data_IF_262812772800
#
_entry.id   IF_262812772800
#
_cell.length_a   1.000
_cell.length_b   1.000
_cell.length_c   1.000
_cell.angle_alpha   90.00
_cell.angle_beta   90.00
_cell.angle_gamma   90.00
#
_symmetry.space_group_name_H-M   'P 1'
#
loop_
_entity.id
_entity.type
_entity.pdbx_description
1 polymer ?
#
# COMPACT_ATOMS: atom_id res chain seq x y z
N UNK A 1 -10.02 12.17 10.79
CA UNK A 1 -11.13 11.30 10.98
C UNK A 1 -10.31 9.53 10.15
N UNK A 2 -11.40 8.55 9.90
CA UNK A 2 -10.69 7.49 10.43
C UNK A 2 -10.22 7.05 8.74
N UNK A 3 -10.09 7.76 8.03
CA UNK A 3 -9.56 7.75 6.42
C UNK A 3 -8.25 8.62 6.82
N UNK A 4 -7.71 9.41 7.66
CA UNK A 4 -6.75 9.78 8.06
C UNK A 4 -5.82 8.99 8.54
N UNK A 5 -6.66 8.16 9.53
CA UNK A 5 -5.63 7.53 10.13
C UNK A 5 -5.31 6.51 9.18
N UNK A 6 -6.14 5.84 8.11
CA UNK A 6 -5.71 4.57 7.48
C UNK A 6 -4.59 5.39 6.57
N UNK A 7 -4.61 6.54 6.08
CA UNK A 7 -3.74 6.86 5.21
C UNK A 7 -2.17 6.87 5.76
N UNK A 8 -2.13 7.02 7.05
CA UNK A 8 -0.58 7.10 7.78
C UNK A 8 -0.36 5.87 8.33
N UNK A 9 -1.08 5.20 8.47
CA UNK A 9 -0.88 3.54 8.64
C UNK A 9 -0.36 2.88 7.33
N UNK A 10 -1.08 2.87 6.18
CA UNK A 10 -0.58 2.69 5.32
C UNK A 10 1.00 3.08 4.84
N UNK A 11 1.16 4.83 4.78
CA UNK A 11 2.54 5.07 4.86
C UNK A 11 3.67 4.78 5.84
N UNK A 12 3.29 4.56 6.57
CA UNK A 12 4.02 4.39 7.55
C UNK A 12 4.70 2.86 7.12
N UNK A 13 3.65 1.87 7.11
CA UNK A 13 3.93 0.57 6.99
C UNK A 13 4.73 0.54 5.04
N UNK A 14 4.82 1.44 4.22
CA UNK A 14 5.31 1.46 3.31
C UNK A 14 6.53 2.06 3.27
N UNK A 15 7.14 2.51 4.47
CA UNK A 15 8.33 3.13 4.74
C UNK A 15 9.78 2.28 4.79
N UNK A 16 9.26 0.93 4.46
CA UNK A 16 10.63 -0.05 4.15
C UNK A 16 10.65 0.28 2.72
N UNK A 17 12.05 -0.01 2.66
CA UNK A 17 12.71 0.31 1.50
C UNK A 17 12.37 -1.29 0.12
N UNK A 18 11.67 -2.20 0.54
CA UNK A 18 10.54 -3.24 -0.20
C UNK A 18 9.14 -2.69 -0.43
N UNK A 19 9.12 -1.95 0.42
CA UNK A 19 7.46 -1.39 0.45
C UNK A 19 6.77 -2.21 1.16
N UNK A 20 5.38 -2.79 0.20
CA UNK A 20 3.99 -3.25 0.96
C UNK A 20 3.64 -3.95 -0.24
N UNK A 21 3.12 -4.98 0.20
CA UNK A 21 2.19 -5.38 -1.60
C UNK A 21 0.39 -5.38 -0.63
N UNK A 22 -0.50 -4.65 -1.81
CA UNK A 22 -1.59 -4.56 -1.12
C UNK A 22 -2.58 -5.99 -0.55
N UNK A 23 -1.88 -7.01 -0.64
CA UNK A 23 -1.97 -8.29 0.29
C UNK A 23 -1.72 -8.45 1.72
N UNK A 24 -0.33 -7.43 2.18
CA UNK A 24 0.20 -7.51 2.73
C UNK A 24 -0.61 -6.31 3.66
N UNK A 25 -0.78 -4.95 3.09
CA UNK A 25 -1.40 -3.72 3.55
C UNK A 25 -3.14 -4.35 4.24
N UNK A 26 -3.66 -4.91 3.63
CA UNK A 26 -5.11 -5.46 3.72
C UNK A 26 -4.62 -6.76 5.14
N UNK A 27 -3.88 -7.12 4.84
CA UNK A 27 -3.91 -8.17 6.38
C UNK A 27 -3.57 -6.89 7.68
N UNK A 28 -2.27 -5.92 7.13
CA UNK A 28 -2.00 -4.98 7.91
C UNK A 28 -3.01 -4.36 9.08
N UNK A 29 -3.98 -3.47 7.63
CA UNK A 29 -5.00 -2.91 8.42
C UNK A 29 -6.48 -3.60 8.44
N UNK A 30 -6.29 -4.66 9.01
CA UNK A 30 -7.38 -5.13 9.41
C UNK A 30 -8.61 -5.06 10.17
N UNK A 31 -8.51 -4.00 10.79
CA UNK A 31 -9.86 -2.60 11.56
C UNK A 31 -10.64 -1.95 10.40
N UNK A 32 -9.79 -2.02 8.35
CA UNK A 32 -10.49 -1.33 8.24
C UNK A 32 -11.05 -2.57 6.76
N UNK A 33 -12.38 -1.82 5.75
CA UNK A 33 -12.19 -3.03 4.85
C UNK A 33 -11.74 -2.67 3.81
N UNK A 34 -11.12 -3.88 2.78
CA UNK A 34 -9.88 -4.06 2.30
C UNK A 34 -10.29 -2.75 1.06
N UNK A 35 -11.69 -2.97 0.49
CA UNK A 35 -11.96 -2.12 -0.93
C UNK A 35 -11.68 -0.47 0.00
N UNK A 36 -11.51 -0.17 1.63
CA UNK A 36 -11.33 1.44 1.19
C UNK A 36 -9.69 1.05 2.23
N UNK A 37 -9.02 0.22 1.73
CA UNK A 37 -7.02 0.48 1.73
C UNK A 37 -6.79 0.35 0.41
N UNK A 38 -8.25 -0.40 -0.18
CA UNK A 38 -7.14 -0.19 -1.99
C UNK A 38 -8.08 0.98 -2.51
N UNK A 39 -8.79 1.75 -2.07
CA UNK A 39 -9.05 3.03 -2.16
C UNK A 39 -8.08 4.14 -1.55
N UNK A 40 -7.97 4.01 -0.34
CA UNK A 40 -6.80 4.98 0.46
C UNK A 40 -5.53 4.87 -0.29
N UNK A 41 -5.03 3.72 -0.46
CA UNK A 41 -3.98 3.20 -1.28
C UNK A 41 -4.16 3.89 -2.57
N UNK A 42 -4.90 3.78 -3.12
CA UNK A 42 -4.70 4.37 -4.34
C UNK A 42 -4.80 5.82 -4.64
N UNK A 43 -5.90 6.46 -3.59
CA UNK A 43 -5.48 7.78 -3.41
C UNK A 43 -4.30 8.90 -2.99
N UNK A 44 -3.19 7.85 -2.01
CA UNK A 44 -1.57 7.43 -1.90
C UNK A 44 -1.51 8.22 -2.83
N UNK A 45 -1.18 7.11 -4.03
CA UNK A 45 -0.34 7.22 -4.71
C UNK A 45 -0.60 8.18 -5.75
N UNK A 46 -2.34 9.09 -6.22
CA UNK A 46 -2.33 9.79 -7.02
C UNK A 46 -1.73 11.06 -6.09
N UNK A 47 -1.61 11.32 -5.00
CA UNK A 47 -0.99 12.48 -4.21
C UNK A 47 0.37 12.20 -4.53
N UNK A 48 0.97 11.66 -4.29
CA UNK A 48 2.27 11.43 -4.54
C UNK A 48 3.40 10.84 -2.99
N UNK A 49 2.50 10.43 -2.35
CA UNK A 49 3.12 10.34 -0.82
C UNK A 49 3.09 8.42 -1.33
N UNK A 50 2.66 7.77 -2.16
CA UNK A 50 3.32 6.45 -1.83
C UNK A 50 3.59 6.50 -3.75
N UNK A 51 4.68 5.36 -4.36
CA UNK A 51 4.68 5.41 -5.49
C UNK A 51 4.39 3.45 -5.65
N UNK A 52 4.04 3.23 -7.06
CA UNK A 52 3.73 1.89 -7.22
C UNK A 52 4.84 1.11 -7.86
N UNK A 53 5.03 0.32 -7.48
CA UNK A 53 6.42 -0.61 -8.59
C UNK A 53 6.27 -1.73 -9.01
N UNK A 54 6.33 -2.50 -10.40
CA UNK A 54 6.33 -3.58 -10.19
C UNK A 54 7.45 -4.05 -10.68
N UNK A 55 7.52 -5.60 -9.71
CA UNK A 55 8.69 -6.29 -9.63
C UNK A 55 8.38 -7.84 -10.28
N UNK A 56 9.25 -8.07 -10.77
CA UNK A 56 8.96 -9.93 -11.33
C UNK A 56 9.55 -10.83 -10.06
N UNK A 57 8.72 -11.27 -9.43
CA UNK A 57 9.14 -12.76 -8.74
C UNK A 57 10.28 -13.61 -9.45
N UNK A 58 10.34 -13.94 -8.28
CA UNK A 58 10.91 -15.52 -9.30
C UNK A 58 10.23 -16.73 -10.06
N UNK A 59 9.29 -16.57 -10.25
CA UNK A 59 8.51 -17.70 -11.12
C UNK A 59 7.77 -16.99 -12.30
N UNK A 60 8.76 -15.80 -12.69
CA UNK A 60 7.98 -14.55 -14.05
C UNK A 60 6.78 -14.06 -13.76
N UNK A 61 5.96 -14.40 -12.05
CA UNK A 61 5.32 -13.10 -12.09
C UNK A 61 5.21 -12.02 -11.65
N UNK A 62 4.94 -11.05 -12.10
CA UNK A 62 4.73 -9.56 -11.50
C UNK A 62 4.19 -9.09 -10.52
N UNK A 63 4.48 -8.31 -9.40
CA UNK A 63 3.95 -7.77 -8.16
C UNK A 63 4.58 -6.60 -7.79
N UNK A 64 2.88 -6.23 -7.57
CA UNK A 64 2.90 -4.46 -7.59
C UNK A 64 3.07 -4.13 -6.08
N UNK A 65 3.92 -3.64 -5.48
CA UNK A 65 4.45 -2.97 -4.35
C UNK A 65 4.47 -1.41 -4.20
N UNK A 66 3.81 -1.22 -2.94
CA UNK A 66 3.68 0.35 -2.71
C UNK A 66 4.29 0.83 -1.90
N UNK A 67 5.52 2.15 -2.10
CA UNK A 67 6.71 2.10 -1.87
C UNK A 67 6.17 3.84 -1.21
N UNK A 68 6.45 4.24 0.21
CA UNK A 68 6.85 5.62 0.42
C UNK A 68 7.41 6.43 0.25
N UNK A 69 7.00 7.53 -0.67
CA UNK A 69 8.04 8.57 -1.28
C UNK A 69 8.97 9.72 -0.14
#
# INVERSE_FOLDING_TARGET
GPQTALQARIVSLCGGEAGMTMGVLVNRCRKFRREDVEKETAALVAQGALRAETVKGGNGKSVERFIAN
#
